data_IF_038404117017
#
_entry.id   IF_038404117017
#
_cell.length_a   1.000
_cell.length_b   1.000
_cell.length_c   1.000
_cell.angle_alpha   90.00
_cell.angle_beta   90.00
_cell.angle_gamma   90.00
#
_symmetry.space_group_name_H-M   'P 1'
#
loop_
_entity.id
_entity.type
_entity.pdbx_description
1 polymer ?
#
# COMPACT_ATOMS: atom_id res chain seq x y z
N UNK A 1 38.20 10.16 -9.25
CA UNK A 1 38.91 9.33 -7.87
C UNK A 1 37.30 8.87 -8.29
N UNK A 2 37.88 7.32 -7.85
CA UNK A 2 37.38 5.76 -7.42
C UNK A 2 37.38 5.63 -6.07
N UNK A 3 35.67 5.66 -5.69
CA UNK A 3 35.29 4.95 -4.28
C UNK A 3 34.74 3.80 -4.12
N UNK A 4 34.72 3.20 -2.87
CA UNK A 4 33.89 1.70 -2.63
C UNK A 4 32.67 1.76 -2.79
N UNK A 5 31.95 0.93 -3.49
CA UNK A 5 30.58 0.71 -3.34
C UNK A 5 29.76 0.89 -1.97
N UNK A 6 28.65 1.62 -1.60
CA UNK A 6 28.58 1.92 -0.71
C UNK A 6 27.55 0.85 -0.11
N UNK A 7 27.48 -0.23 -0.59
CA UNK A 7 27.15 -1.85 0.43
C UNK A 7 27.96 -2.01 1.23
N UNK A 8 27.72 -2.44 2.09
CA UNK A 8 28.85 -3.21 2.86
C UNK A 8 29.01 -4.10 2.42
N UNK A 9 30.46 -4.58 2.49
CA UNK A 9 31.17 -6.30 1.96
C UNK A 9 31.20 -5.97 0.61
N UNK A 10 31.10 -5.03 -0.27
CA UNK A 10 30.97 -4.85 -1.52
C UNK A 10 33.02 -4.38 -2.18
N UNK A 11 33.55 -5.00 -2.81
CA UNK A 11 34.67 -4.76 -2.85
C UNK A 11 34.51 -4.07 -4.29
N UNK A 12 33.93 -3.77 -5.18
CA UNK A 12 33.45 -2.92 -6.28
C UNK A 12 33.66 -1.47 -5.91
N UNK A 13 34.60 -1.02 -7.30
CA UNK A 13 35.16 0.66 -7.02
C UNK A 13 34.08 1.23 -8.26
N UNK A 14 33.30 2.38 -7.59
CA UNK A 14 32.39 2.90 -8.67
C UNK A 14 33.14 4.70 -9.00
N UNK A 15 32.94 5.24 -9.87
CA UNK A 15 32.98 6.72 -10.21
C UNK A 15 32.44 7.54 -8.81
N UNK A 16 33.35 8.74 -8.91
CA UNK A 16 32.50 9.82 -7.76
C UNK A 16 31.38 10.20 -8.62
N UNK A 17 30.26 10.50 -7.99
CA UNK A 17 29.39 10.66 -8.22
C UNK A 17 28.32 9.71 -8.16
N UNK A 18 28.94 8.60 -8.20
CA UNK A 18 27.95 6.70 -8.05
C UNK A 18 28.08 6.48 -6.63
N UNK A 19 26.98 6.17 -6.09
CA UNK A 19 26.75 5.42 -4.87
C UNK A 19 27.31 3.89 -4.76
N UNK A 20 26.28 3.21 -6.45
CA UNK A 20 27.00 1.33 -6.22
C UNK A 20 26.89 1.54 -7.57
N UNK A 21 27.77 0.35 -7.45
CA UNK A 21 28.28 -0.94 -8.71
C UNK A 21 26.85 -0.82 -9.13
N UNK A 22 27.43 -1.36 -10.69
CA UNK A 22 26.17 -2.28 -11.39
C UNK A 22 25.17 -3.20 -10.77
N UNK A 23 26.13 -4.17 -9.75
CA UNK A 23 25.35 -5.14 -8.72
C UNK A 23 24.69 -4.53 -8.23
N UNK A 24 24.60 -3.56 -7.30
CA UNK A 24 23.79 -2.72 -6.62
C UNK A 24 23.27 -1.99 -6.87
N UNK A 25 23.34 -1.50 -8.18
CA UNK A 25 22.13 -0.08 -8.76
C UNK A 25 21.15 -0.44 -8.17
N UNK A 26 20.14 0.21 -7.04
CA UNK A 26 19.27 -0.05 -7.30
C UNK A 26 18.09 0.10 -8.26
N UNK A 27 17.64 -0.80 -8.53
CA UNK A 27 16.81 -0.94 -10.52
C UNK A 27 15.79 -0.03 -9.32
N UNK A 28 15.85 1.41 -9.99
CA UNK A 28 14.40 2.58 -9.49
C UNK A 28 13.30 1.86 -9.82
N UNK A 29 12.68 1.40 -8.92
CA UNK A 29 11.39 0.47 -9.05
C UNK A 29 10.12 1.88 -9.18
N UNK A 30 9.34 1.97 -10.36
CA UNK A 30 8.90 3.30 -10.79
C UNK A 30 7.88 3.52 -9.36
N UNK A 31 7.82 4.54 -8.58
CA UNK A 31 6.82 4.90 -7.65
C UNK A 31 5.49 5.04 -8.46
N UNK A 32 4.26 4.36 -8.07
CA UNK A 32 3.26 4.32 -8.72
C UNK A 32 3.14 6.06 -8.34
N UNK A 33 2.93 6.61 -8.79
CA UNK A 33 2.23 8.54 -8.92
C UNK A 33 0.84 8.46 -8.48
N UNK A 34 0.10 7.45 -8.14
CA UNK A 34 -0.85 7.30 -7.54
C UNK A 34 -0.95 6.15 -6.48
N UNK A 35 -0.12 6.53 -5.55
CA UNK A 35 -0.06 5.49 -4.02
C UNK A 35 -1.52 5.64 -3.99
N UNK A 36 -2.09 4.00 -3.35
CA UNK A 36 -3.52 3.92 -3.01
C UNK A 36 -3.71 4.61 -1.65
N UNK A 37 -3.99 5.49 -1.84
CA UNK A 37 -4.23 6.09 -0.51
C UNK A 37 -5.62 5.39 0.56
N UNK A 38 -4.60 4.57 1.47
CA UNK A 38 -5.78 4.37 2.47
C UNK A 38 -7.02 4.65 2.68
N UNK A 39 -7.99 4.26 3.14
CA UNK A 39 -9.61 5.13 3.55
C UNK A 39 -9.15 5.28 4.62
N UNK A 40 -9.78 6.71 4.52
CA UNK A 40 -9.43 7.52 6.14
C UNK A 40 -10.21 6.46 7.32
N UNK A 41 -11.04 5.91 7.02
CA UNK A 41 -12.13 4.82 8.04
C UNK A 41 -11.18 3.92 8.89
N UNK A 42 -10.56 3.10 7.78
CA UNK A 42 -10.00 2.41 8.14
C UNK A 42 -7.98 2.48 9.03
N UNK A 43 -7.92 4.04 8.68
CA UNK A 43 -6.76 4.05 9.39
C UNK A 43 -7.07 4.34 10.85
N UNK A 44 -8.42 5.27 11.29
CA UNK A 44 -8.70 5.81 12.07
C UNK A 44 -8.50 5.33 13.28
N UNK A 45 -8.41 6.11 14.57
CA UNK A 45 -8.40 5.56 15.86
C UNK A 45 -9.58 4.80 16.49
N UNK A 46 -10.83 5.23 15.74
CA UNK A 46 -12.32 4.78 15.86
C UNK A 46 -12.35 3.37 15.67
N UNK A 47 -12.02 3.46 14.09
CA UNK A 47 -11.96 1.79 13.83
C UNK A 47 -10.98 0.86 14.08
N UNK A 48 -9.91 1.26 14.89
CA UNK A 48 -9.08 0.80 14.82
C UNK A 48 -9.61 0.05 16.50
N UNK A 49 -9.84 0.74 17.15
CA UNK A 49 -10.37 0.63 18.39
C UNK A 49 -11.68 -0.75 18.64
N UNK A 50 -12.79 -0.46 17.54
CA UNK A 50 -13.48 -0.94 17.41
C UNK A 50 -13.52 -2.25 17.01
N UNK A 51 -12.12 -2.98 16.26
CA UNK A 51 -11.61 -3.98 15.35
C UNK A 51 -11.25 -4.72 16.74
N UNK A 52 -10.12 -3.99 17.34
CA UNK A 52 -9.53 -4.56 18.47
C UNK A 52 -10.40 -5.25 19.53
N UNK A 53 -12.13 -4.44 19.79
CA UNK A 53 -12.40 -4.82 20.26
C UNK A 53 -13.46 -5.97 20.17
N UNK A 54 -14.00 -6.06 18.85
CA UNK A 54 -15.02 -6.91 18.58
C UNK A 54 -14.01 -8.30 18.01
N UNK A 55 -12.62 -8.33 17.61
CA UNK A 55 -11.81 -9.52 18.07
C UNK A 55 -11.71 -10.12 19.12
N UNK A 56 -11.30 -9.19 20.57
CA UNK A 56 -11.42 -9.62 21.55
C UNK A 56 -12.59 -10.51 21.99
N UNK A 57 -13.76 -10.01 21.35
CA UNK A 57 -15.46 -10.56 22.24
C UNK A 57 -15.68 -11.69 21.31
N UNK A 58 -15.14 -11.81 19.86
CA UNK A 58 -15.55 -12.97 19.08
C UNK A 58 -14.14 -12.84 18.27
N UNK A 59 -13.41 -14.11 18.64
CA UNK A 59 -11.86 -14.36 18.08
C UNK A 59 -12.31 -15.46 16.92
N UNK A 60 -12.99 -16.12 16.85
CA UNK A 60 -12.68 -17.19 15.81
C UNK A 60 -13.75 -16.54 14.50
N UNK A 61 -13.54 -16.92 13.53
CA UNK A 61 -13.90 -16.68 11.96
C UNK A 61 -15.22 -17.28 12.14
N UNK A 62 -16.55 -16.48 11.79
CA UNK A 62 -17.76 -16.93 11.22
C UNK A 62 -18.21 -18.06 10.61
N UNK A 63 -16.63 -18.44 9.88
CA UNK A 63 -17.43 -19.31 8.32
C UNK A 63 -16.80 -20.71 8.93
N UNK A 64 -15.24 -20.65 9.54
CA UNK A 64 -14.74 -22.11 9.47
C UNK A 64 -13.96 -22.03 10.53
N UNK A 65 -14.21 -21.19 12.13
CA UNK A 65 -13.67 -21.62 13.26
C UNK A 65 -12.38 -21.33 13.47
N UNK A 66 -11.62 -21.20 12.46
CA UNK A 66 -10.54 -20.59 12.43
C UNK A 66 -10.65 -19.90 13.35
N UNK A 67 -8.96 -19.11 14.13
CA UNK A 67 -8.29 -18.05 14.32
C UNK A 67 -8.97 -16.56 13.40
N UNK A 68 -9.26 -15.80 13.96
CA UNK A 68 -10.11 -14.44 13.03
C UNK A 68 -8.39 -13.57 13.08
N UNK A 69 -8.88 -12.79 11.88
CA UNK A 69 -7.86 -11.90 11.62
C UNK A 69 -8.17 -10.74 10.96
N UNK A 70 -9.43 -10.53 10.69
CA UNK A 70 -10.08 -9.52 9.44
C UNK A 70 -11.60 -9.37 10.49
N UNK A 71 -11.98 -8.24 10.48
CA UNK A 71 -13.46 -7.75 10.51
C UNK A 71 -13.96 -7.18 9.41
N UNK A 72 -15.08 -7.99 8.75
CA UNK A 72 -15.69 -7.92 7.62
C UNK A 72 -16.94 -6.85 7.62
N UNK A 73 -17.22 -5.91 7.02
CA UNK A 73 -18.85 -5.57 7.00
C UNK A 73 -19.88 -6.00 6.68
N UNK A 74 -20.44 -6.51 6.97
CA UNK A 74 -21.82 -7.56 6.20
C UNK A 74 -22.01 -6.96 5.19
N UNK A 75 -22.64 -5.60 5.36
CA UNK A 75 -23.16 -4.68 4.48
C UNK A 75 -22.16 -3.77 4.66
N UNK A 76 -21.13 -4.13 2.96
CA UNK A 76 -20.89 -2.76 2.36
C UNK A 76 -20.55 -1.55 3.03
N UNK A 77 -19.62 -0.54 3.49
CA UNK A 77 -19.54 0.42 4.14
C UNK A 77 -19.74 1.37 2.56
N UNK A 78 -19.92 1.93 1.86
CA UNK A 78 -20.35 2.18 0.77
C UNK A 78 -21.95 2.04 0.25
N UNK A 79 -22.52 1.19 0.93
CA UNK A 79 -24.11 0.59 0.88
C UNK A 79 -24.80 0.88 2.02
N UNK A 80 -24.12 1.29 3.25
CA UNK A 80 -24.66 1.60 4.29
C UNK A 80 -25.11 2.84 4.34
N UNK A 81 -24.74 3.79 3.31
CA UNK A 81 -24.87 5.29 2.92
C UNK A 81 -23.91 5.98 4.43
N UNK A 82 -23.06 5.60 5.33
CA UNK A 82 -21.68 6.15 6.05
C UNK A 82 -23.14 6.25 7.66
N UNK A 83 -22.44 6.25 8.39
CA UNK A 83 -23.28 6.84 9.60
C UNK A 83 -22.68 5.59 10.47
N UNK A 84 -23.66 5.30 11.46
CA UNK A 84 -23.94 4.80 12.90
C UNK A 84 -23.49 3.62 12.62
N UNK A 85 -24.20 2.47 10.99
CA UNK A 85 -23.95 1.83 10.33
C UNK A 85 -22.54 0.92 10.23
N UNK A 86 -21.57 2.07 9.96
CA UNK A 86 -20.37 1.75 9.50
C UNK A 86 -20.00 0.45 11.03
N UNK A 87 -20.47 1.50 12.16
CA UNK A 87 -19.84 1.51 13.39
C UNK A 87 -20.70 0.37 14.45
N UNK A 88 -21.48 -0.56 14.07
CA UNK A 88 -22.70 -1.41 14.50
C UNK A 88 -21.60 -2.69 14.61
N UNK A 89 -21.69 -3.14 15.92
CA UNK A 89 -21.37 -4.45 16.35
C UNK A 89 -22.11 -5.52 15.34
N UNK A 90 -23.50 -5.34 15.35
CA UNK A 90 -24.35 -5.92 14.32
C UNK A 90 -23.72 -5.84 12.72
N UNK A 91 -23.25 -5.24 11.88
CA UNK A 91 -23.17 -5.04 11.17
C UNK A 91 -21.45 -5.72 10.76
N UNK A 92 -20.41 -6.36 11.80
CA UNK A 92 -19.26 -6.99 12.06
C UNK A 92 -19.16 -8.19 11.93
N UNK A 93 -18.43 -8.93 11.23
CA UNK A 93 -17.85 -10.04 11.73
C UNK A 93 -16.36 -10.22 11.81
N UNK A 94 -16.22 -11.54 12.12
CA UNK A 94 -14.98 -12.02 12.39
C UNK A 94 -14.43 -13.05 11.28
N UNK A 95 -13.57 -12.92 10.53
CA UNK A 95 -13.17 -14.10 8.99
C UNK A 95 -11.38 -14.19 9.10
N UNK A 96 -11.05 -15.24 8.88
CA UNK A 96 -9.79 -15.69 8.56
C UNK A 96 -9.36 -15.21 7.08
N UNK A 97 -7.99 -15.35 7.00
CA UNK A 97 -7.96 -14.58 5.68
C UNK A 97 -8.54 -15.27 4.00
N UNK A 98 -8.43 -16.62 4.53
CA UNK A 98 -8.80 -17.56 3.56
C UNK A 98 -10.24 -17.39 3.47
N UNK A 99 -11.23 -17.41 4.22
CA UNK A 99 -12.32 -17.24 4.18
C UNK A 99 -13.05 -15.77 3.63
N UNK A 100 -12.11 -14.94 4.14
CA UNK A 100 -12.45 -13.19 3.51
C UNK A 100 -12.09 -13.27 2.15
N UNK A 101 -10.98 -13.90 1.77
CA UNK A 101 -10.59 -13.86 0.18
C UNK A 101 -11.17 -14.43 -0.82
N UNK A 102 -12.23 -15.57 -0.15
CA UNK A 102 -12.95 -16.49 -1.29
C UNK A 102 -14.64 -15.84 -0.86
N UNK A 103 -14.59 -15.31 -0.35
CA UNK A 103 -15.80 -14.14 0.03
C UNK A 103 -15.45 -12.69 -1.49
N UNK A 104 -14.38 -12.20 -1.12
CA UNK A 104 -13.66 -11.29 -2.01
C UNK A 104 -12.89 -11.63 -3.20
N UNK A 105 -13.19 -12.48 -3.66
CA UNK A 105 -12.42 -13.02 -5.12
C UNK A 105 -11.87 -11.66 -5.95
N UNK A 106 -10.54 -10.93 -5.53
CA UNK A 106 -9.62 -10.24 -6.70
C UNK A 106 -10.17 -10.92 -7.51
N UNK A 107 -10.40 -9.54 -8.07
CA UNK A 107 -10.84 -9.30 -9.97
C UNK A 107 -9.34 -9.67 -10.58
N UNK A 108 -9.37 -11.10 -11.11
CA UNK A 108 -7.99 -11.16 -12.11
C UNK A 108 -7.52 -10.33 -12.66
N UNK A 109 -6.70 -9.15 -12.62
CA UNK A 109 -5.93 -8.24 -13.72
C UNK A 109 -5.78 -8.77 -14.79
N UNK A 110 -6.74 -9.23 -15.81
CA UNK A 110 -6.22 -9.66 -16.70
C UNK A 110 -5.69 -8.15 -17.94
N UNK A 111 -4.51 -7.95 -17.74
CA UNK A 111 -4.02 -7.04 -18.18
C UNK A 111 -2.14 -7.25 -17.73
N UNK A 112 -1.91 -7.39 -18.73
CA UNK A 112 0.01 -7.31 -18.24
C UNK A 112 0.14 -5.43 -18.32
N UNK A 113 0.08 -5.07 -17.04
CA UNK A 113 0.75 -3.20 -16.72
C UNK A 113 1.92 -3.44 -17.19
N UNK A 114 1.46 -3.18 -18.81
CA UNK A 114 3.05 -2.19 -19.51
C UNK A 114 3.43 -1.19 -18.38
N UNK A 115 5.16 -1.21 -17.73
CA UNK A 115 5.74 -0.18 -16.78
C UNK A 115 5.49 1.40 -17.89
N UNK A 116 4.48 2.03 -17.38
CA UNK A 116 4.56 3.10 -17.96
C UNK A 116 5.91 3.75 -17.71
N UNK A 117 6.52 4.04 -19.19
CA UNK A 117 8.09 4.73 -19.02
C UNK A 117 7.88 5.99 -19.23
N UNK A 118 8.06 6.65 -18.10
CA UNK A 118 8.19 7.72 -17.84
C UNK A 118 9.59 8.70 -18.33
N UNK A 119 9.83 9.12 -19.32
CA UNK A 119 10.89 9.47 -20.27
C UNK A 119 11.01 10.82 -19.38
N UNK A 120 12.14 11.10 -18.56
CA UNK A 120 12.45 12.63 -17.67
C UNK A 120 12.53 13.44 -18.59
N UNK A 121 12.28 13.95 -20.20
CA UNK A 121 12.33 14.81 -21.07
C UNK A 121 12.08 15.67 -20.73
N UNK A 122 10.54 15.51 -20.46
CA UNK A 122 9.34 17.05 -19.80
C UNK A 122 9.92 17.12 -18.62
N UNK A 123 10.40 17.90 -17.94
CA UNK A 123 10.92 18.38 -16.69
C UNK A 123 12.13 19.39 -17.01
N UNK A 124 12.71 19.79 -17.62
CA UNK A 124 13.81 21.02 -18.24
C UNK A 124 12.72 21.89 -18.35
N UNK A 125 12.90 22.11 -17.22
CA UNK A 125 12.45 24.01 -17.09
C UNK A 125 12.45 25.16 -18.08
N UNK A 126 10.92 25.09 -17.53
CA UNK A 126 10.59 26.77 -18.65
C UNK A 126 10.48 27.91 -17.03
N UNK A 127 11.70 27.87 -16.31
CA UNK A 127 11.50 28.99 -15.07
C UNK A 127 12.83 29.36 -14.73
N UNK A 128 13.99 29.97 -15.84
CA UNK A 128 14.73 30.94 -16.01
C UNK A 128 14.58 32.57 -16.88
N UNK A 129 14.05 32.63 -16.31
CA UNK A 129 13.40 34.68 -17.26
C UNK A 129 12.90 35.07 -16.31
N UNK A 130 13.20 35.82 -15.27
CA UNK A 130 13.02 36.81 -14.29
C UNK A 130 14.41 37.93 -15.35
N UNK A 131 14.12 38.57 -16.28
CA UNK A 131 14.82 39.61 -16.47
C UNK A 131 14.31 41.10 -15.53
N UNK A 132 15.40 41.33 -14.68
CA UNK A 132 14.88 42.37 -13.75
C UNK A 132 15.16 43.80 -14.69
N UNK A 133 14.23 44.62 -14.70
CA UNK A 133 14.55 46.19 -14.73
C UNK A 133 14.41 46.62 -13.55
#
# INVERSE_FOLDING_TARGET
MKKFCKRPGCPNLVQTGISFCADHERKIVPVDPHPKVADPFYVSVAWRRLREWHISGQPLCVVCGAPGQIVHHILERKDAGGGDVEYAASNLETMCRKCHSDRHPRKKRTGKRQPKVYSYEGLRNDNITRQGT
#
